data_IF_208448481802
#
_entry.id   IF_208448481802
#
_cell.length_a   1.000
_cell.length_b   1.000
_cell.length_c   1.000
_cell.angle_alpha   90.00
_cell.angle_beta   90.00
_cell.angle_gamma   90.00
#
_symmetry.space_group_name_H-M   'P 1'
#
loop_
_entity.id
_entity.type
_entity.pdbx_description
1 polymer ?
#
# COMPACT_ATOMS: atom_id res chain seq x y z
N UNK A 1 10.41 -17.28 42.73
CA UNK A 1 9.71 -17.09 43.02
C UNK A 1 9.01 -16.87 42.35
N UNK A 2 8.55 -17.36 41.63
CA UNK A 2 7.63 -16.69 40.01
C UNK A 2 5.95 -15.66 40.39
N UNK A 3 6.11 -14.90 40.04
CA UNK A 3 4.37 -14.27 40.24
C UNK A 3 3.86 -13.91 38.65
N UNK A 4 3.60 -15.37 37.90
CA UNK A 4 2.47 -15.05 37.04
C UNK A 4 1.17 -14.62 36.86
N UNK A 5 1.44 -12.99 36.28
CA UNK A 5 0.03 -12.59 36.83
C UNK A 5 -0.96 -13.02 35.33
N UNK A 6 -1.82 -13.55 35.64
CA UNK A 6 -2.93 -13.99 34.25
C UNK A 6 -3.94 -12.57 34.21
N UNK A 7 -3.92 -11.83 33.30
CA UNK A 7 -4.41 -10.88 32.82
C UNK A 7 -5.93 -11.78 32.47
N UNK A 8 -6.69 -11.69 32.83
CA UNK A 8 -8.34 -12.56 32.56
C UNK A 8 -9.03 -10.98 32.05
N UNK A 9 -9.19 -11.91 30.46
CA UNK A 9 -10.30 -10.74 29.79
C UNK A 9 -11.80 -10.64 30.42
N UNK A 10 -12.54 -9.75 30.51
CA UNK A 10 -13.91 -9.68 30.93
C UNK A 10 -14.62 -10.46 29.83
N UNK A 11 -15.61 -11.43 30.16
CA UNK A 11 -16.53 -12.22 29.72
C UNK A 11 -17.71 -11.39 29.37
N UNK A 12 -18.22 -11.13 28.17
CA UNK A 12 -19.17 -10.70 27.75
C UNK A 12 -20.57 -10.96 28.15
N UNK A 13 -21.62 -10.51 29.30
CA UNK A 13 -22.94 -10.79 29.36
C UNK A 13 -23.65 -10.76 28.49
N UNK A 14 -24.14 -10.36 27.68
CA UNK A 14 -25.19 -10.11 26.50
C UNK A 14 -26.41 -10.43 27.09
N UNK A 15 -26.92 -9.31 27.81
CA UNK A 15 -28.53 -9.00 28.39
C UNK A 15 -29.32 -8.68 27.33
N UNK A 16 -30.36 -9.61 26.83
CA UNK A 16 -31.26 -8.76 26.28
C UNK A 16 -32.10 -7.62 26.75
N UNK A 17 -32.74 -6.83 25.37
CA UNK A 17 -33.72 -6.21 25.73
C UNK A 17 -32.91 -4.92 25.47
N UNK A 18 -33.71 -4.03 24.26
CA UNK A 18 -34.46 -2.68 24.39
C UNK A 18 -34.35 -2.12 22.89
N UNK A 19 -35.34 -2.20 22.39
CA UNK A 19 -36.09 -2.07 21.17
C UNK A 19 -36.16 -0.25 21.19
N UNK A 20 -35.02 0.43 20.56
CA UNK A 20 -35.06 1.87 20.38
C UNK A 20 -35.10 2.10 19.04
N UNK A 21 -36.00 3.96 18.63
CA UNK A 21 -36.32 3.62 17.44
C UNK A 21 -35.71 4.13 16.50
N UNK A 22 -35.81 3.82 15.02
CA UNK A 22 -35.04 3.79 13.82
C UNK A 22 -34.44 4.96 13.41
N UNK A 23 -33.17 5.18 13.83
CA UNK A 23 -32.31 6.03 13.14
C UNK A 23 -32.28 6.29 11.40
N UNK A 24 -32.58 7.08 11.02
CA UNK A 24 -32.37 7.25 9.59
C UNK A 24 -31.18 6.70 8.80
N UNK A 25 -31.01 6.27 8.12
CA UNK A 25 -29.97 5.90 7.27
C UNK A 25 -29.18 7.38 6.99
N UNK A 26 -28.02 7.11 7.32
CA UNK A 26 -27.29 8.51 7.21
C UNK A 26 -26.27 7.37 5.79
N UNK A 27 -26.18 7.99 5.33
CA UNK A 27 -25.26 7.54 4.04
C UNK A 27 -23.79 8.00 4.46
N UNK A 28 -22.86 6.32 4.23
CA UNK A 28 -21.42 6.93 4.57
C UNK A 28 -20.85 8.09 4.22
N UNK A 29 -20.43 8.44 4.71
CA UNK A 29 -19.23 10.02 4.08
C UNK A 29 -18.75 9.46 3.15
N UNK A 30 -18.78 10.22 1.80
CA UNK A 30 -18.07 10.26 0.80
C UNK A 30 -16.72 11.18 1.38
N UNK A 31 -15.46 9.98 0.84
CA UNK A 31 -14.13 9.98 1.17
C UNK A 31 -13.69 11.58 1.00
N UNK A 32 -13.17 11.95 1.64
CA UNK A 32 -13.06 13.58 1.49
C UNK A 32 -12.06 13.81 0.18
N UNK A 33 -12.41 13.58 -1.03
CA UNK A 33 -11.06 13.90 -1.83
C UNK A 33 -9.77 15.10 -1.35
N UNK A 34 -9.11 14.61 -1.68
CA UNK A 34 -8.04 15.69 -1.40
C UNK A 34 -8.27 16.70 -2.47
N UNK A 35 -7.99 18.18 -1.93
CA UNK A 35 -8.43 19.23 -2.54
C UNK A 35 -7.12 19.52 -3.90
N UNK A 36 -6.31 18.64 -3.79
CA UNK A 36 -5.14 17.99 -5.06
C UNK A 36 -5.72 17.90 -6.07
N UNK A 37 -6.51 16.20 -5.49
CA UNK A 37 -7.31 14.98 -6.58
C UNK A 37 -8.03 16.45 -7.75
N UNK A 38 -9.16 17.22 -7.00
CA UNK A 38 -9.93 18.10 -7.81
C UNK A 38 -8.92 19.20 -8.56
N UNK A 39 -7.69 19.27 -8.50
CA UNK A 39 -7.28 20.49 -9.21
C UNK A 39 -6.80 20.18 -10.26
N UNK A 40 -6.27 18.52 -10.55
CA UNK A 40 -5.71 17.68 -11.63
C UNK A 40 -6.67 16.93 -12.59
N UNK A 41 -8.12 17.48 -12.22
CA UNK A 41 -9.00 16.12 -12.96
C UNK A 41 -9.21 14.87 -12.99
N UNK A 42 -7.81 14.23 -12.34
CA UNK A 42 -8.07 13.13 -12.21
C UNK A 42 -8.63 12.43 -12.05
N UNK A 43 -9.53 12.35 -13.43
CA UNK A 43 -10.83 10.84 -12.60
C UNK A 43 -10.03 9.22 -12.45
N UNK A 44 -9.96 8.75 -11.03
CA UNK A 44 -9.51 8.01 -10.62
C UNK A 44 -10.74 6.72 -10.80
N UNK A 45 -10.25 5.98 -12.35
CA UNK A 45 -11.03 4.93 -12.30
C UNK A 45 -10.63 3.62 -11.44
N UNK A 46 -11.83 3.39 -10.21
CA UNK A 46 -12.22 2.60 -9.18
C UNK A 46 -12.48 1.09 -10.34
N UNK A 47 -11.77 0.53 -10.91
CA UNK A 47 -12.10 -0.75 -10.89
C UNK A 47 -11.71 -1.33 -9.84
N UNK A 48 -13.18 -2.26 -9.28
CA UNK A 48 -12.91 -2.66 -8.36
C UNK A 48 -12.51 -4.38 -8.52
N UNK A 49 -11.53 -4.84 -8.20
CA UNK A 49 -10.91 -6.02 -8.54
C UNK A 49 -11.23 -7.14 -7.63
N UNK A 50 -11.47 -7.60 -7.66
CA UNK A 50 -12.23 -9.09 -6.47
C UNK A 50 -11.36 -9.35 -6.07
N UNK A 51 -10.51 -9.31 -5.40
CA UNK A 51 -9.70 -10.09 -4.73
C UNK A 51 -9.95 -9.78 -3.60
N UNK A 52 -10.52 -10.64 -2.49
CA UNK A 52 -10.62 -10.49 -1.01
C UNK A 52 -11.17 -9.58 -0.22
N UNK A 53 -12.81 -9.40 -0.11
CA UNK A 53 -12.98 -8.27 0.12
C UNK A 53 -12.59 -7.65 1.69
N UNK A 54 -11.66 -8.35 2.55
CA UNK A 54 -11.18 -8.23 4.01
C UNK A 54 -9.75 -7.64 3.37
N UNK A 55 -9.10 -7.57 2.78
CA UNK A 55 -7.74 -7.23 1.98
C UNK A 55 -7.84 -5.78 1.65
N UNK A 56 -8.78 -5.39 0.57
CA UNK A 56 -9.13 -4.01 0.25
C UNK A 56 -9.89 -2.91 1.64
N UNK A 57 -10.69 -3.64 2.13
CA UNK A 57 -11.56 -2.28 3.08
C UNK A 57 -10.14 -2.05 3.78
N UNK A 58 -9.20 -2.40 4.48
CA UNK A 58 -7.77 -2.38 5.46
C UNK A 58 -6.60 -1.55 4.72
N UNK A 59 -6.75 -1.88 3.51
CA UNK A 59 -6.10 -0.93 2.53
C UNK A 59 -6.27 0.28 2.19
N UNK A 60 -7.69 0.41 1.61
CA UNK A 60 -8.19 2.06 1.66
C UNK A 60 -8.13 3.05 2.43
N UNK A 61 -8.74 2.08 3.43
CA UNK A 61 -9.34 3.21 5.36
C UNK A 61 -7.68 3.67 5.56
N UNK A 62 -6.35 2.90 5.55
CA UNK A 62 -5.39 3.62 5.59
C UNK A 62 -4.41 4.38 5.56
N UNK A 63 -4.44 4.34 3.82
CA UNK A 63 -3.99 4.76 2.87
C UNK A 63 -4.98 6.60 2.74
N UNK A 64 -5.88 6.14 2.77
CA UNK A 64 -6.81 7.46 2.55
C UNK A 64 -6.85 8.63 3.79
N UNK A 65 -5.93 8.01 5.06
CA UNK A 65 -5.83 8.88 5.92
C UNK A 65 -4.29 9.67 6.38
N UNK A 66 -3.66 9.53 4.73
CA UNK A 66 -2.49 10.17 4.77
C UNK A 66 -2.38 11.12 4.74
N UNK A 67 -1.35 12.23 5.19
CA UNK A 67 -1.55 14.21 5.44
C UNK A 67 -1.58 14.58 4.10
N UNK A 68 -1.97 15.76 3.70
CA UNK A 68 -1.99 16.89 2.72
C UNK A 68 -0.35 16.47 1.93
N UNK A 69 -0.47 16.43 0.55
CA UNK A 69 0.77 16.37 0.31
C UNK A 69 1.08 14.93 -0.13
N UNK A 70 0.35 13.81 0.31
CA UNK A 70 0.70 12.87 -0.74
C UNK A 70 -0.74 12.19 -1.16
N UNK A 71 0.09 11.32 -2.05
CA UNK A 71 -1.37 10.67 -3.36
C UNK A 71 -0.71 9.31 -3.56
N UNK A 72 -2.20 8.74 -3.53
CA UNK A 72 -2.32 7.09 -3.74
C UNK A 72 -3.41 6.84 -5.01
N UNK A 73 -2.22 6.48 -5.97
CA UNK A 73 -2.71 5.68 -7.20
C UNK A 73 -2.79 4.54 -7.11
N UNK A 74 -3.88 3.30 -7.40
CA UNK A 74 -4.57 2.09 -7.13
C UNK A 74 -4.63 1.22 -8.40
N UNK A 75 -4.64 0.50 -8.42
CA UNK A 75 -4.26 -0.74 -9.56
C UNK A 75 -3.51 0.07 -10.37
N UNK A 76 -2.53 0.52 -10.63
CA UNK A 76 -1.57 1.00 -11.72
C UNK A 76 -1.33 -0.12 -12.99
N UNK A 77 -1.40 -0.48 -13.91
CA UNK A 77 -1.13 -1.27 -15.24
C UNK A 77 0.19 -0.91 -15.58
N UNK A 78 0.87 -2.25 -15.19
CA UNK A 78 2.53 -2.12 -15.83
C UNK A 78 2.79 -2.68 -16.87
N UNK A 79 3.45 -2.15 -17.87
CA UNK A 79 3.60 -2.94 -19.03
C UNK A 79 2.60 -4.01 -19.66
N UNK A 80 2.67 -4.59 -20.49
CA UNK A 80 1.58 -5.31 -21.59
C UNK A 80 1.44 -6.52 -21.25
N UNK A 81 2.37 -6.93 -20.07
CA UNK A 81 2.29 -8.58 -19.46
C UNK A 81 1.01 -8.17 -18.32
N UNK A 82 0.21 -7.07 -18.27
CA UNK A 82 -1.03 -7.66 -17.31
C UNK A 82 -0.59 -7.18 -15.92
N UNK A 83 0.76 -7.22 -15.30
CA UNK A 83 1.30 -7.02 -14.17
C UNK A 83 0.70 -5.62 -13.92
N UNK A 84 0.16 -5.50 -12.59
CA UNK A 84 -0.08 -3.88 -12.07
C UNK A 84 1.00 -4.24 -10.23
N UNK A 85 1.23 -2.31 -10.10
CA UNK A 85 0.73 -2.21 -8.69
C UNK A 85 0.13 -1.70 -7.86
N UNK A 86 -0.36 -2.89 -7.04
CA UNK A 86 -1.24 -2.67 -5.94
C UNK A 86 -1.21 -1.11 -5.44
N UNK A 87 -0.71 -0.55 -4.78
CA UNK A 87 -0.76 1.26 -4.19
C UNK A 87 0.41 1.17 -4.99
N UNK A 88 0.77 2.76 -5.59
CA UNK A 88 1.53 3.62 -5.72
C UNK A 88 1.12 5.35 -5.23
N UNK A 89 2.02 5.08 -3.99
CA UNK A 89 1.89 6.14 -3.17
C UNK A 89 3.29 7.00 -3.19
N UNK A 90 2.58 8.48 -3.36
CA UNK A 90 3.95 9.27 -3.54
C UNK A 90 3.77 10.21 -2.92
N UNK A 91 4.54 10.90 -1.87
CA UNK A 91 4.45 12.40 -0.73
C UNK A 91 6.11 12.78 -0.82
N UNK A 92 6.23 13.86 0.10
CA UNK A 92 7.13 14.23 0.42
C UNK A 92 8.55 13.23 0.55
N UNK A 93 8.41 12.15 1.16
CA UNK A 93 9.60 11.11 1.50
C UNK A 93 9.92 10.42 -0.05
N UNK A 94 9.26 10.48 -1.06
CA UNK A 94 9.92 9.78 -1.96
C UNK A 94 8.45 8.93 -2.79
N UNK A 95 8.74 7.92 -3.33
CA UNK A 95 7.87 7.18 -4.12
C UNK A 95 8.01 5.37 -3.62
N UNK A 96 6.47 4.69 -3.07
CA UNK A 96 6.19 3.56 -2.35
C UNK A 96 5.43 2.99 -3.46
N UNK A 97 6.39 1.66 -4.10
CA UNK A 97 5.23 0.55 -4.52
C UNK A 97 4.82 -0.38 -3.58
N UNK A 98 3.38 -0.45 -2.88
CA UNK A 98 2.68 -0.77 -1.96
C UNK A 98 2.39 -2.45 -2.59
N UNK A 99 2.44 -3.58 -2.24
CA UNK A 99 1.93 -4.47 -2.39
C UNK A 99 1.46 -5.05 -0.79
N UNK A 100 0.29 -5.71 -0.99
CA UNK A 100 -0.35 -6.28 0.34
C UNK A 100 -0.85 -7.48 0.31
N UNK A 101 -0.16 -8.72 1.21
CA UNK A 101 -0.75 -9.86 1.20
C UNK A 101 -0.95 -10.18 2.48
N UNK A 102 -2.80 -10.63 2.51
CA UNK A 102 -3.13 -11.45 3.66
C UNK A 102 -3.21 -12.59 3.81
N UNK A 103 -2.60 -12.89 5.05
CA UNK A 103 -1.75 -14.68 5.24
C UNK A 103 -2.60 -15.16 6.38
N UNK A 104 -2.93 -16.25 6.56
CA UNK A 104 -3.37 -17.32 7.54
C UNK A 104 -2.37 -18.03 8.11
N UNK A 105 -1.96 -18.60 9.40
CA UNK A 105 -0.76 -18.76 10.42
C UNK A 105 0.36 -18.36 10.07
N UNK A 106 1.44 -19.02 9.88
CA UNK A 106 2.70 -17.99 10.79
C UNK A 106 3.25 -17.76 9.18
N UNK A 107 3.92 -16.78 9.78
CA UNK A 107 4.88 -15.60 8.91
C UNK A 107 5.78 -15.30 9.16
N UNK A 108 7.04 -15.98 8.52
CA UNK A 108 8.43 -15.67 9.21
C UNK A 108 9.36 -14.72 8.03
N UNK A 109 9.70 -13.70 8.55
CA UNK A 109 10.47 -12.66 7.97
C UNK A 109 11.93 -13.00 8.16
N UNK A 110 12.88 -13.26 6.93
CA UNK A 110 14.31 -13.10 7.04
C UNK A 110 15.10 -12.39 6.12
N UNK A 111 16.06 -11.81 5.58
CA UNK A 111 17.21 -10.88 5.14
C UNK A 111 17.04 -10.97 3.57
N UNK A 112 16.67 -12.84 3.31
CA UNK A 112 16.45 -12.83 2.14
C UNK A 112 15.18 -13.58 1.82
N UNK A 113 14.29 -14.40 2.38
CA UNK A 113 13.02 -14.72 2.21
C UNK A 113 12.28 -14.82 3.04
N UNK A 114 10.79 -14.70 2.61
CA UNK A 114 9.62 -14.63 3.61
C UNK A 114 9.05 -16.14 3.49
N UNK A 115 9.14 -17.03 4.94
CA UNK A 115 8.63 -17.93 5.05
C UNK A 115 7.21 -17.86 5.11
N UNK A 116 6.02 -18.66 4.71
CA UNK A 116 4.24 -18.94 4.70
C UNK A 116 3.86 -20.30 5.09
N UNK A 117 3.82 -20.64 6.45
CA UNK A 117 3.49 -21.91 6.88
C UNK A 117 4.62 -22.79 6.53
N UNK A 118 6.14 -22.26 6.41
CA UNK A 118 7.15 -22.96 6.33
C UNK A 118 7.88 -23.15 4.76
N UNK A 119 6.93 -22.55 4.04
CA UNK A 119 6.92 -22.54 2.54
C UNK A 119 7.34 -21.50 1.98
N UNK A 120 8.75 -21.61 1.55
CA UNK A 120 9.50 -20.46 0.89
C UNK A 120 8.29 -19.61 -0.03
N UNK A 121 8.08 -18.22 -0.13
CA UNK A 121 7.55 -17.17 -1.05
C UNK A 121 8.56 -16.27 -1.66
N UNK A 122 7.55 -15.72 -2.90
CA UNK A 122 8.30 -14.96 -3.65
C UNK A 122 8.18 -13.72 -3.80
N UNK A 123 7.32 -13.69 -2.15
CA UNK A 123 7.09 -11.77 -1.91
C UNK A 123 8.25 -10.45 -2.19
N UNK A 124 8.73 -10.94 -1.56
CA UNK A 124 10.27 -9.98 -1.67
C UNK A 124 10.35 -9.93 -2.93
N UNK A 125 10.54 -10.93 -4.04
CA UNK A 125 11.05 -10.82 -5.36
C UNK A 125 10.60 -9.72 -6.28
N UNK A 126 9.24 -10.32 -5.89
CA UNK A 126 7.80 -9.34 -6.64
C UNK A 126 7.82 -8.11 -6.48
N UNK A 127 7.81 -7.79 -5.24
CA UNK A 127 8.29 -6.30 -4.49
C UNK A 127 9.07 -5.89 -5.45
N UNK A 128 10.38 -6.46 -5.12
CA UNK A 128 11.53 -5.67 -5.36
C UNK A 128 11.50 -5.36 -7.05
N UNK A 129 10.88 -6.54 -7.52
CA UNK A 129 10.51 -6.33 -9.16
C UNK A 129 9.51 -4.98 -9.45
N UNK A 130 8.23 -5.22 -8.64
CA UNK A 130 7.72 -4.11 -9.26
C UNK A 130 7.90 -2.92 -8.64
N UNK A 131 8.73 -2.63 -7.78
CA UNK A 131 9.36 -0.96 -7.47
C UNK A 131 10.68 -0.70 -8.27
N UNK A 132 11.55 -1.55 -8.64
CA UNK A 132 12.48 -1.44 -9.78
C UNK A 132 11.57 -0.94 -11.74
N UNK A 133 10.98 -1.89 -11.70
CA UNK A 133 10.24 -1.92 -12.97
C UNK A 133 9.33 -0.01 -12.71
N UNK A 134 8.47 -0.26 -11.77
CA UNK A 134 8.17 1.52 -11.64
C UNK A 134 9.13 2.30 -11.62
N UNK A 135 10.43 2.61 -10.93
CA UNK A 135 11.39 3.20 -10.99
C UNK A 135 12.06 3.23 -12.28
N UNK A 136 12.32 2.76 -13.09
CA UNK A 136 12.36 2.44 -14.68
C UNK A 136 11.32 3.28 -15.35
N UNK A 137 10.19 2.98 -15.56
CA UNK A 137 9.32 3.38 -15.90
C UNK A 137 8.79 5.01 -15.59
N UNK A 138 8.74 5.15 -14.51
CA UNK A 138 9.22 7.07 -13.65
C UNK A 138 10.53 7.59 -14.42
N UNK A 139 11.38 6.93 -14.41
CA UNK A 139 12.40 8.09 -14.71
C UNK A 139 12.19 8.10 -16.13
N UNK A 140 11.99 7.41 -17.01
CA UNK A 140 12.09 7.32 -18.56
C UNK A 140 10.85 8.20 -18.85
N UNK A 141 10.05 8.27 -18.03
CA UNK A 141 8.44 9.29 -18.10
C UNK A 141 9.27 11.27 -18.02
N UNK A 142 9.61 11.03 -16.85
CA UNK A 142 10.29 12.46 -16.23
C UNK A 142 11.64 12.31 -16.88
N UNK A 143 12.61 12.09 -17.46
CA UNK A 143 13.57 12.48 -17.53
C UNK A 143 14.96 12.66 -17.12
N UNK A 144 14.51 12.47 -15.29
CA UNK A 144 15.52 12.06 -14.26
C UNK A 144 15.60 10.61 -13.81
N UNK A 145 16.29 10.41 -13.09
CA UNK A 145 16.15 9.37 -12.43
C UNK A 145 15.53 9.18 -11.03
N UNK A 146 14.13 8.81 -10.74
CA UNK A 146 13.15 8.35 -9.74
C UNK A 146 12.86 6.62 -9.14
N UNK A 147 13.79 7.10 -8.04
CA UNK A 147 14.08 5.95 -6.69
C UNK A 147 12.60 5.51 -6.33
N UNK A 148 12.04 4.57 -6.95
CA UNK A 148 10.44 3.62 -5.80
C UNK A 148 11.31 2.61 -5.21
N UNK A 149 10.64 2.85 -3.49
CA UNK A 149 10.90 1.92 -2.90
C UNK A 149 9.47 1.05 -2.78
N UNK A 150 10.12 -0.27 -2.93
CA UNK A 150 9.28 -1.31 -2.69
C UNK A 150 8.69 -1.85 -0.92
N UNK A 151 7.54 -1.80 -0.90
CA UNK A 151 6.70 -2.09 0.11
C UNK A 151 5.92 -3.04 -0.27
N UNK A 152 6.21 -4.06 1.24
CA UNK A 152 5.44 -4.84 1.73
C UNK A 152 4.43 -5.11 2.87
N UNK A 153 3.55 -4.94 2.90
CA UNK A 153 2.41 -4.64 3.50
C UNK A 153 1.66 -6.17 4.15
N UNK A 154 1.75 -6.97 5.29
CA UNK A 154 1.18 -8.34 5.66
C UNK A 154 0.50 -7.75 6.58
N UNK A 155 -1.00 -8.38 6.90
CA UNK A 155 -2.10 -8.54 7.54
C UNK A 155 -1.73 -10.05 7.68
N UNK A 156 -1.37 -10.51 9.09
CA UNK A 156 -1.26 -11.89 9.91
C UNK A 156 -2.10 -12.24 11.12
N UNK A 157 -2.25 -12.96 11.50
CA UNK A 157 -2.11 -13.18 12.95
C UNK A 157 -0.55 -13.57 13.96
N UNK A 158 0.27 -14.10 13.33
CA UNK A 158 1.26 -14.73 14.03
C UNK A 158 2.55 -14.36 12.79
N UNK A 159 3.04 -13.08 13.06
CA UNK A 159 4.51 -13.47 12.21
C UNK A 159 5.69 -13.01 13.27
N UNK A 160 6.88 -13.41 12.64
CA UNK A 160 8.11 -13.23 13.12
C UNK A 160 9.18 -12.54 12.21
N UNK A 161 9.64 -11.36 12.86
CA UNK A 161 10.64 -10.88 12.00
C UNK A 161 11.92 -11.15 12.59
N UNK A 162 12.45 -12.27 12.23
CA UNK A 162 13.99 -12.21 12.83
C UNK A 162 15.04 -10.85 11.90
N UNK A 163 14.88 -10.78 10.84
CA UNK A 163 15.94 -9.44 10.44
C UNK A 163 15.45 -8.69 9.01
N UNK A 164 15.25 -7.43 9.09
CA UNK A 164 14.04 -6.95 7.63
C UNK A 164 15.27 -7.43 6.50
N UNK A 165 14.86 -7.38 5.44
CA UNK A 165 15.12 -6.95 4.17
C UNK A 165 15.52 -5.91 3.66
N UNK A 166 16.64 -5.69 2.96
CA UNK A 166 17.73 -5.07 2.68
C UNK A 166 16.61 -3.57 1.54
N UNK A 167 16.35 -4.55 0.69
CA UNK A 167 15.65 -3.93 -0.28
C UNK A 167 14.23 -3.60 -0.66
N UNK A 168 13.21 -4.18 0.21
CA UNK A 168 12.08 -4.06 0.50
C UNK A 168 11.36 -3.85 1.88
N UNK A 169 11.04 -2.96 2.25
CA UNK A 169 10.34 -2.28 3.38
C UNK A 169 9.35 -3.61 3.88
N UNK A 170 9.49 -4.35 4.94
CA UNK A 170 8.32 -5.60 5.30
C UNK A 170 7.64 -4.92 6.71
N UNK A 171 6.63 -4.73 6.93
CA UNK A 171 5.94 -4.59 8.14
C UNK A 171 4.85 -4.79 8.06
N UNK A 172 4.01 -4.58 9.68
CA UNK A 172 2.33 -4.40 9.26
C UNK A 172 1.59 -3.94 8.27
N UNK A 173 0.41 -4.12 8.18
CA UNK A 173 -0.20 -2.59 7.30
C UNK A 173 0.41 -1.66 8.18
N UNK A 174 -0.31 -1.51 9.25
CA UNK A 174 -0.36 -0.39 10.43
C UNK A 174 0.75 0.36 10.14
N UNK A 175 2.21 -0.46 10.09
CA UNK A 175 3.84 0.00 10.58
C UNK A 175 4.42 0.27 9.34
N UNK A 176 3.62 0.36 8.12
CA UNK A 176 4.13 0.61 6.93
C UNK A 176 3.88 2.16 6.85
N UNK A 177 2.20 2.67 7.24
CA UNK A 177 2.16 4.11 7.37
C UNK A 177 3.25 5.12 8.46
N UNK A 178 3.11 3.93 9.29
CA UNK A 178 3.89 5.00 10.36
C UNK A 178 5.49 5.30 9.79
N UNK A 179 5.43 3.67 9.34
CA UNK A 179 7.24 4.14 9.12
C UNK A 179 7.74 5.17 7.43
N UNK A 180 6.22 5.09 6.83
CA UNK A 180 6.35 6.15 5.41
C UNK A 180 6.10 8.00 6.02
N UNK A 181 5.43 7.82 7.14
CA UNK A 181 5.84 8.94 7.56
C UNK A 181 6.69 9.62 8.33
N UNK A 182 7.50 8.63 9.10
CA UNK A 182 9.13 8.94 9.63
C UNK A 182 10.30 9.30 8.69
N UNK A 183 9.51 8.97 6.97
CA UNK A 183 10.90 9.01 6.43
C UNK A 183 10.94 10.67 6.57
N UNK A 184 12.42 10.68 6.19
CA UNK A 184 13.18 12.08 5.56
C UNK A 184 12.27 12.74 4.56
N UNK A 185 11.15 13.78 4.54
CA UNK A 185 11.45 14.57 3.38
C UNK A 185 12.19 15.01 2.44
N UNK A 186 12.25 14.25 0.97
CA UNK A 186 13.66 14.70 0.06
C UNK A 186 12.81 15.40 -1.23
N UNK A 187 11.71 15.41 -1.07
CA UNK A 187 10.78 15.96 -2.65
C UNK A 187 10.17 16.77 -1.42
N UNK A 188 10.60 18.45 -3.08
CA UNK A 188 9.85 19.54 -3.04
C UNK A 188 8.50 18.90 -2.93
N UNK A 189 7.34 20.06 -2.73
CA UNK A 189 5.79 20.44 -3.04
C UNK A 189 5.70 20.24 -4.78
N UNK A 190 6.56 20.60 -5.20
CA UNK A 190 6.38 20.55 -7.08
C UNK A 190 6.98 19.78 -7.26
N UNK A 191 7.95 18.66 -6.86
CA UNK A 191 8.27 17.15 -7.27
C UNK A 191 7.54 16.61 -6.93
N UNK A 192 6.55 16.26 -6.42
CA UNK A 192 5.31 15.66 -5.79
C UNK A 192 4.52 15.71 -6.88
N UNK A 193 4.12 16.74 -7.32
CA UNK A 193 3.01 17.11 -8.15
C UNK A 193 3.38 16.87 -9.55
N UNK A 194 4.46 16.93 -10.29
CA UNK A 194 5.47 16.33 -11.10
C UNK A 194 5.08 14.81 -11.07
N UNK A 195 5.47 14.16 -10.04
CA UNK A 195 5.65 12.76 -10.11
C UNK A 195 4.25 11.92 -10.28
N UNK A 196 3.29 12.81 -9.72
CA UNK A 196 1.85 12.24 -9.60
C UNK A 196 1.38 12.68 -11.47
N UNK A 197 1.43 13.91 -11.80
CA UNK A 197 1.52 13.81 -12.90
C UNK A 197 1.62 12.97 -13.93
N UNK A 198 2.85 12.68 -14.08
CA UNK A 198 3.60 11.53 -14.95
C UNK A 198 3.03 10.25 -14.27
N UNK A 199 3.06 10.10 -12.90
CA UNK A 199 2.25 8.91 -12.85
C UNK A 199 1.02 8.30 -12.87
N UNK A 200 0.05 9.75 -13.39
CA UNK A 200 -1.50 9.42 -13.70
C UNK A 200 -1.85 9.02 -15.72
N UNK A 201 -0.61 9.48 -15.52
CA UNK A 201 -0.58 9.50 -17.19
C UNK A 201 -0.30 7.69 -17.79
N UNK A 202 -1.42 7.06 -18.64
CA UNK A 202 -1.49 5.53 -19.07
C UNK A 202 -0.02 5.06 -19.48
N UNK A 203 0.26 6.07 -20.52
CA UNK A 203 1.46 6.15 -21.80
C UNK A 203 2.77 6.13 -20.70
N UNK A 204 2.80 6.39 -19.27
CA UNK A 204 4.00 6.05 -18.36
C UNK A 204 4.40 4.68 -18.34
N UNK A 205 3.00 4.01 -18.44
CA UNK A 205 3.69 2.56 -17.72
C UNK A 205 3.57 1.73 -19.02
N UNK A 206 3.24 1.91 -20.39
CA UNK A 206 3.23 1.17 -20.93
C UNK A 206 4.78 1.11 -21.96
N UNK A 207 6.00 0.14 -22.25
CA UNK A 207 7.06 0.31 -22.74
C UNK A 207 6.53 1.02 -24.56
N UNK A 208 6.77 1.82 -24.55
CA UNK A 208 7.78 2.31 -26.03
C UNK A 208 8.21 1.66 -26.77
N UNK A 209 8.30 0.63 -27.35
CA UNK A 209 9.04 -0.23 -28.22
C UNK A 209 9.85 0.77 -29.89
N UNK A 210 10.80 1.34 -29.83
CA UNK A 210 10.81 2.04 -30.88
C UNK A 210 10.57 0.93 -32.39
N UNK A 211 9.59 1.24 -32.89
CA UNK A 211 9.33 0.85 -34.06
C UNK A 211 10.99 0.70 -35.12
N UNK A 212 11.42 -0.72 -35.13
CA UNK A 212 12.50 -1.09 -36.00
C UNK A 212 12.31 -0.50 -37.02
N UNK A 213 12.70 0.49 -37.82
CA UNK A 213 12.46 0.71 -39.65
C UNK A 213 13.65 -0.29 -39.80
#
# INVERSE_FOLDING_TARGET
MEVERDEEWPSDDLGDTLVGPRVGSRRPAEPVRSRFARLLGVHIHERASNRGANGELLNGWWLGRLPDGWQVLNDVAVGDAGANIEHLVIGPPGVFAITTKTLSGKVWVGPKSILHNRRRTDFLANASAEAREASRLLSASIGRPVEVRGVLAILCDDWTVKQRPAHVYVDATRGVKDWMLRQPAILRAQEVIELVTAASKPGTWIEVHPEVE
#
